data_IF_083317584858
#
_entry.id   IF_083317584858
#
_cell.length_a   1.000
_cell.length_b   1.000
_cell.length_c   1.000
_cell.angle_alpha   90.00
_cell.angle_beta   90.00
_cell.angle_gamma   90.00
#
_symmetry.space_group_name_H-M   'P 1'
#
loop_
_entity.id
_entity.type
_entity.pdbx_description
1 polymer ?
#
# COMPACT_ATOMS: atom_id res chain seq x y z
N UNK A 1 -40.03 -28.18 18.59
CA UNK A 1 -39.45 -26.57 18.66
C UNK A 1 -37.71 -26.97 18.71
N UNK A 2 -37.09 -27.68 19.64
CA UNK A 2 -35.70 -27.74 20.16
C UNK A 2 -35.08 -27.85 18.10
N UNK A 3 -35.60 -29.30 17.61
CA UNK A 3 -35.18 -29.87 16.69
C UNK A 3 -35.07 -28.21 15.47
N UNK A 4 -36.40 -27.71 14.98
CA UNK A 4 -36.48 -27.16 14.59
C UNK A 4 -35.37 -25.67 15.07
N UNK A 5 -35.38 -25.17 15.85
CA UNK A 5 -34.29 -24.20 16.13
C UNK A 5 -33.04 -24.54 15.68
N UNK A 6 -32.75 -26.16 16.31
CA UNK A 6 -31.45 -26.76 15.65
C UNK A 6 -31.44 -26.53 14.42
N UNK A 7 -32.29 -27.10 13.32
CA UNK A 7 -31.76 -27.01 11.82
C UNK A 7 -31.74 -25.55 11.14
N UNK A 8 -33.02 -24.60 11.84
CA UNK A 8 -32.58 -23.43 11.70
C UNK A 8 -31.08 -22.30 11.71
N UNK A 9 -30.39 -22.79 13.13
CA UNK A 9 -29.33 -22.47 13.22
C UNK A 9 -28.21 -22.69 12.42
N UNK A 10 -28.63 -23.86 12.02
CA UNK A 10 -27.62 -24.73 11.11
C UNK A 10 -27.78 -24.21 9.55
N UNK A 11 -28.72 -24.20 9.39
CA UNK A 11 -29.15 -23.36 7.73
C UNK A 11 -28.79 -21.65 7.77
N UNK A 12 -28.66 -21.52 9.22
CA UNK A 12 -28.61 -19.84 8.80
C UNK A 12 -26.94 -19.82 8.59
N UNK A 13 -26.50 -20.44 9.55
CA UNK A 13 -24.77 -20.44 9.64
C UNK A 13 -24.14 -21.04 7.98
N UNK A 14 -24.51 -22.06 7.72
CA UNK A 14 -24.46 -22.36 6.20
C UNK A 14 -24.69 -21.32 4.90
N UNK A 15 -25.94 -20.52 5.23
CA UNK A 15 -25.77 -19.24 4.70
C UNK A 15 -25.20 -18.25 4.35
N UNK A 16 -24.81 -17.84 5.96
CA UNK A 16 -23.67 -16.95 5.99
C UNK A 16 -22.41 -17.44 5.67
N UNK A 17 -21.78 -18.53 5.95
CA UNK A 17 -20.31 -19.02 5.46
C UNK A 17 -20.77 -19.03 3.80
N UNK A 18 -21.91 -19.59 3.02
CA UNK A 18 -21.71 -19.40 1.90
C UNK A 18 -21.88 -18.12 1.24
N UNK A 19 -22.39 -17.28 1.70
CA UNK A 19 -22.76 -15.42 1.21
C UNK A 19 -21.37 -14.72 1.38
N UNK A 20 -20.11 -15.32 2.66
CA UNK A 20 -19.01 -14.53 2.86
C UNK A 20 -18.29 -14.98 2.29
N UNK A 21 -17.88 -16.49 1.05
CA UNK A 21 -17.27 -16.81 0.26
C UNK A 21 -17.43 -16.43 -0.40
N UNK A 22 -18.82 -15.60 -1.64
CA UNK A 22 -19.09 -15.87 -2.48
C UNK A 22 -18.75 -14.30 -2.46
N UNK A 23 -18.77 -13.13 -1.74
CA UNK A 23 -18.77 -12.10 -1.93
C UNK A 23 -17.01 -11.71 -1.70
N UNK A 24 -16.74 -12.55 -0.78
CA UNK A 24 -14.91 -12.46 -0.80
C UNK A 24 -14.14 -12.73 -2.01
N UNK A 25 -14.67 -14.48 -2.71
CA UNK A 25 -14.40 -14.76 -3.83
C UNK A 25 -14.70 -13.68 -5.23
N UNK A 26 -15.60 -12.91 -4.92
CA UNK A 26 -15.91 -11.77 -5.98
C UNK A 26 -15.22 -10.69 -6.07
N UNK A 27 -14.75 -10.05 -4.50
CA UNK A 27 -13.76 -8.94 -4.29
C UNK A 27 -12.43 -9.42 -4.66
N UNK A 28 -12.11 -10.77 -4.56
CA UNK A 28 -10.95 -10.89 -5.06
C UNK A 28 -10.77 -11.03 -6.33
N UNK A 29 -11.68 -11.85 -7.23
CA UNK A 29 -11.76 -11.69 -8.73
C UNK A 29 -12.08 -10.39 -9.22
N UNK A 30 -12.47 -9.42 -8.75
CA UNK A 30 -12.64 -7.78 -8.79
C UNK A 30 -11.29 -6.99 -8.57
N UNK A 31 -11.05 -7.49 -7.55
CA UNK A 31 -9.48 -7.16 -7.13
C UNK A 31 -8.32 -7.39 -8.07
N UNK A 32 -8.36 -8.64 -8.33
CA UNK A 32 -7.47 -9.38 -9.23
C UNK A 32 -7.66 -9.28 -11.41
N UNK A 33 -8.71 -9.18 -11.35
CA UNK A 33 -9.21 -8.48 -12.82
C UNK A 33 -8.62 -6.77 -12.57
N UNK A 34 -8.87 -6.24 -11.63
CA UNK A 34 -7.84 -4.89 -11.48
C UNK A 34 -6.38 -4.80 -11.95
N UNK A 35 -6.10 -5.75 -11.00
CA UNK A 35 -4.67 -6.23 -10.69
C UNK A 35 -3.80 -6.58 -12.43
N UNK A 36 -4.63 -7.45 -13.41
CA UNK A 36 -4.49 -8.40 -14.36
C UNK A 36 -5.40 -7.28 -15.56
N UNK A 37 -5.49 -5.84 -15.32
CA UNK A 37 -5.59 -4.95 -15.95
C UNK A 37 -4.17 -4.23 -16.24
N UNK A 38 -3.16 -4.08 -17.88
CA UNK A 38 -2.01 -3.64 -17.92
C UNK A 38 -2.37 -2.06 -17.74
N UNK A 39 -3.95 -1.63 -17.56
CA UNK A 39 -3.86 -0.34 -17.67
C UNK A 39 -4.24 0.10 -15.98
N UNK A 40 -4.00 -0.77 -15.02
CA UNK A 40 -4.03 -0.23 -13.44
C UNK A 40 -2.77 -0.30 -13.32
N UNK A 41 -1.32 -0.84 -13.98
CA UNK A 41 -0.21 -0.38 -14.18
C UNK A 41 0.57 1.03 -14.53
N UNK A 42 -1.01 2.10 -14.77
CA UNK A 42 -0.98 3.24 -14.91
C UNK A 42 -0.16 4.33 -14.20
N UNK A 43 1.38 3.97 -14.77
CA UNK A 43 2.47 5.03 -14.23
C UNK A 43 2.38 6.66 -14.73
N UNK A 44 1.10 6.76 -14.48
CA UNK A 44 0.68 8.12 -14.54
C UNK A 44 0.17 8.99 -13.64
N UNK A 45 -0.32 8.68 -12.41
CA UNK A 45 -1.01 9.46 -11.07
C UNK A 45 -0.37 9.16 -9.92
N UNK A 46 0.91 8.70 -9.41
CA UNK A 46 1.67 8.86 -8.15
C UNK A 46 2.56 9.89 -8.49
N UNK A 47 2.26 11.44 -7.82
CA UNK A 47 3.21 12.34 -7.81
C UNK A 47 4.57 12.03 -7.88
N UNK A 48 5.42 12.42 -8.53
CA UNK A 48 6.77 11.83 -8.45
C UNK A 48 7.12 10.33 -8.88
N UNK A 49 6.19 9.77 -9.27
CA UNK A 49 6.30 8.48 -9.87
C UNK A 49 8.05 8.67 -11.20
N UNK A 50 7.50 9.62 -12.21
CA UNK A 50 8.77 9.85 -13.04
C UNK A 50 9.81 10.43 -12.52
N UNK A 51 9.71 11.34 -11.84
CA UNK A 51 11.29 11.71 -10.94
C UNK A 51 12.04 10.47 -10.05
N UNK A 52 11.36 9.81 -10.16
CA UNK A 52 12.19 8.69 -9.05
C UNK A 52 12.74 7.86 -10.07
N UNK A 53 11.57 7.69 -11.31
CA UNK A 53 12.73 6.76 -12.33
C UNK A 53 13.74 7.04 -13.05
N UNK A 54 13.43 8.40 -13.18
CA UNK A 54 14.57 9.22 -13.97
C UNK A 54 15.81 9.90 -13.07
N UNK A 55 15.82 9.42 -11.94
CA UNK A 55 16.66 10.51 -11.01
C UNK A 55 16.80 11.46 -10.64
N UNK A 56 15.47 12.71 -11.34
CA UNK A 56 15.14 13.62 -11.81
C UNK A 56 14.86 14.22 -10.21
N UNK A 57 14.83 13.97 -9.44
CA UNK A 57 15.14 14.58 -7.78
C UNK A 57 15.46 15.91 -7.86
N UNK A 58 14.78 16.94 -7.51
CA UNK A 58 15.34 18.08 -7.58
C UNK A 58 16.16 18.18 -6.20
N UNK A 59 17.96 18.84 -6.77
CA UNK A 59 18.43 19.12 -5.61
C UNK A 59 17.95 20.34 -4.25
N UNK A 60 17.16 19.12 -3.37
CA UNK A 60 16.60 19.76 -2.39
C UNK A 60 18.21 20.04 -1.92
N UNK A 61 18.43 21.35 -1.50
CA UNK A 61 19.38 22.12 -0.79
C UNK A 61 19.50 21.80 0.80
N UNK A 62 20.42 20.97 1.18
CA UNK A 62 20.41 20.77 2.38
C UNK A 62 20.22 22.17 3.23
N UNK A 63 19.40 21.93 4.52
CA UNK A 63 19.08 23.05 4.85
C UNK A 63 20.15 23.55 6.22
N UNK A 64 20.28 24.79 6.32
CA UNK A 64 21.42 25.89 6.39
C UNK A 64 22.26 25.35 7.75
N UNK A 65 21.18 24.49 8.86
CA UNK A 65 22.26 23.55 9.70
C UNK A 65 22.54 22.71 9.97
N UNK A 66 22.66 22.12 8.44
CA UNK A 66 23.02 20.43 8.24
C UNK A 66 25.55 20.82 7.74
N UNK A 67 25.30 21.98 7.66
CA UNK A 67 27.10 22.77 7.38
C UNK A 67 27.35 23.04 9.04
N UNK A 68 27.67 22.09 9.29
CA UNK A 68 28.54 21.67 10.72
C UNK A 68 29.50 22.66 10.48
N UNK A 69 30.04 23.74 11.11
CA UNK A 69 31.31 24.35 10.26
C UNK A 69 32.30 23.12 11.34
N UNK A 70 33.00 22.63 10.50
CA UNK A 70 34.18 21.46 10.85
C UNK A 70 35.38 22.16 10.74
N UNK A 71 35.60 24.45 10.50
CA UNK A 71 36.36 24.83 10.60
C UNK A 71 36.36 25.06 12.58
N UNK A 72 37.28 24.14 13.10
CA UNK A 72 37.53 23.98 14.83
C UNK A 72 38.54 23.16 15.23
N UNK A 73 39.14 22.75 14.91
CA UNK A 73 40.63 21.62 15.07
C UNK A 73 41.25 21.78 14.27
N UNK A 74 42.26 22.42 13.46
CA UNK A 74 43.54 22.32 13.02
C UNK A 74 44.05 23.51 13.43
N UNK A 75 44.60 23.90 14.63
CA UNK A 75 45.96 24.06 15.09
C UNK A 75 46.92 23.49 15.12
N UNK A 76 47.57 23.12 14.33
CA UNK A 76 49.68 23.11 14.49
C UNK A 76 50.30 22.82 13.73
N UNK A 77 51.64 23.52 13.04
CA UNK A 77 51.86 23.23 11.87
C UNK A 77 52.31 24.22 10.97
N UNK A 78 52.98 25.42 11.58
CA UNK A 78 54.01 25.77 10.71
C UNK A 78 55.16 26.57 11.75
#
# INVERSE_FOLDING_TARGET
>A
MAVLLLVAKVALIAFIVAGTVVLITRGVQRSRANRFDPRWKYYGAQPGYEASVHGAMPNTPLPEWVYWDDEGDDEHAH
#
